data_IF_633064628105
#
_entry.id   IF_633064628105
#
_cell.length_a   1.000
_cell.length_b   1.000
_cell.length_c   1.000
_cell.angle_alpha   90.00
_cell.angle_beta   90.00
_cell.angle_gamma   90.00
#
_symmetry.space_group_name_H-M   'P 1'
#
loop_
_entity.id
_entity.type
_entity.pdbx_description
1 polymer ?
#
# COMPACT_ATOMS: atom_id res chain seq x y z
N UNK A 1 10.82 90.26 9.70
CA UNK A 1 10.04 88.47 11.16
C UNK A 1 9.56 87.74 10.96
N UNK A 2 9.86 86.44 10.02
CA UNK A 2 9.65 85.78 10.00
C UNK A 2 10.61 84.51 9.86
N UNK A 3 10.47 83.52 10.71
CA UNK A 3 11.16 82.39 11.08
C UNK A 3 10.65 80.95 9.78
N UNK A 4 11.36 80.58 9.33
CA UNK A 4 11.40 79.48 8.87
C UNK A 4 11.73 77.68 9.44
N UNK A 5 10.50 76.85 10.06
CA UNK A 5 10.37 75.93 10.66
C UNK A 5 10.90 74.96 9.93
N UNK A 6 12.12 74.17 9.68
CA UNK A 6 12.17 72.86 8.57
C UNK A 6 11.87 71.98 9.87
N UNK A 7 10.95 70.70 9.39
CA UNK A 7 10.02 69.57 9.48
C UNK A 7 11.78 68.70 9.24
N UNK A 8 12.45 68.11 9.87
CA UNK A 8 12.79 66.72 9.67
C UNK A 8 12.26 65.31 9.66
N UNK A 9 11.95 64.88 8.23
CA UNK A 9 11.43 63.74 8.66
C UNK A 9 12.12 62.56 8.75
N UNK A 10 12.64 61.88 9.99
CA UNK A 10 13.36 60.73 10.50
C UNK A 10 12.30 59.40 10.03
N UNK A 11 13.13 58.86 9.11
CA UNK A 11 12.34 57.61 8.79
C UNK A 11 12.91 56.48 8.99
N UNK A 12 12.59 55.76 9.77
CA UNK A 12 12.68 54.49 10.55
C UNK A 12 12.77 53.38 9.93
N UNK A 13 13.96 52.92 9.07
CA UNK A 13 13.60 51.43 8.33
C UNK A 13 14.08 50.46 9.53
N UNK A 14 12.56 49.68 9.78
CA UNK A 14 12.46 48.69 10.18
C UNK A 14 13.25 47.86 9.40
N UNK A 15 14.28 47.21 9.85
CA UNK A 15 14.45 45.76 9.09
C UNK A 15 13.77 44.60 9.25
N UNK A 16 13.22 44.08 8.92
CA UNK A 16 12.24 42.65 8.76
C UNK A 16 13.05 42.06 8.31
N UNK A 17 14.26 41.18 9.75
CA UNK A 17 15.24 39.83 9.37
C UNK A 17 13.74 39.07 8.70
N UNK A 18 13.32 38.63 7.90
CA UNK A 18 12.26 37.30 7.38
C UNK A 18 13.98 36.24 7.64
N UNK A 19 13.72 35.67 8.70
CA UNK A 19 14.20 34.16 8.65
C UNK A 19 13.98 33.68 7.83
N UNK A 20 14.51 33.26 6.82
CA UNK A 20 13.31 32.24 5.71
C UNK A 20 14.57 30.79 6.15
N UNK A 21 13.96 30.60 7.29
CA UNK A 21 14.06 29.06 7.66
C UNK A 21 14.01 28.30 6.57
N UNK A 22 15.39 28.24 6.49
CA UNK A 22 15.26 26.46 5.74
C UNK A 22 14.25 25.62 5.51
N UNK A 23 13.65 25.81 4.14
CA UNK A 23 12.68 24.63 4.09
C UNK A 23 13.24 23.40 4.66
N UNK A 24 12.71 22.57 5.37
CA UNK A 24 13.10 21.01 5.56
C UNK A 24 13.17 20.25 4.89
N UNK A 25 14.44 19.40 4.71
CA UNK A 25 14.96 18.52 3.34
C UNK A 25 13.60 17.42 3.07
N UNK A 26 12.62 17.21 4.05
CA UNK A 26 11.51 16.05 3.89
C UNK A 26 10.62 17.13 2.86
N UNK A 27 10.46 18.52 2.92
CA UNK A 27 9.86 19.37 2.19
C UNK A 27 10.19 19.61 0.86
N UNK A 28 11.55 19.22 0.40
CA UNK A 28 11.97 19.84 -0.61
C UNK A 28 11.77 18.56 -1.55
N UNK A 29 11.05 18.59 -3.02
CA UNK A 29 11.18 17.82 -3.96
C UNK A 29 12.33 17.76 -4.83
N UNK A 30 13.41 18.31 -5.19
CA UNK A 30 14.47 18.39 -5.87
C UNK A 30 15.47 17.05 -4.79
N UNK A 31 15.28 16.47 -3.68
CA UNK A 31 16.17 15.39 -2.96
C UNK A 31 15.92 14.43 -3.42
N UNK A 32 16.46 13.67 -3.33
CA UNK A 32 16.10 11.78 -3.26
C UNK A 32 14.74 11.44 -2.28
N UNK A 33 13.75 10.82 -2.51
CA UNK A 33 12.65 10.20 -1.61
C UNK A 33 13.46 9.47 -0.10
N UNK A 34 14.91 9.05 -0.38
CA UNK A 34 15.37 8.54 0.66
C UNK A 34 16.01 9.03 1.48
N UNK A 35 16.38 10.45 0.86
CA UNK A 35 16.88 11.59 1.64
C UNK A 35 15.58 12.13 2.87
N UNK A 36 15.15 12.72 1.64
CA UNK A 36 13.52 12.91 2.66
C UNK A 36 12.81 12.19 3.93
N UNK A 37 13.03 10.78 3.39
CA UNK A 37 12.46 10.42 4.53
C UNK A 37 13.51 9.97 5.47
N UNK A 38 14.49 9.94 5.57
CA UNK A 38 15.66 10.05 6.52
C UNK A 38 15.65 11.15 6.80
N UNK A 39 15.68 12.24 6.59
CA UNK A 39 15.31 13.70 7.06
C UNK A 39 13.85 13.48 8.10
N UNK A 40 12.49 13.06 7.32
CA UNK A 40 11.72 12.96 8.43
C UNK A 40 11.59 11.97 9.23
N UNK A 41 12.25 10.94 8.84
CA UNK A 41 11.99 9.82 10.06
C UNK A 41 12.56 10.30 11.66
N UNK A 42 14.40 11.23 10.90
CA UNK A 42 14.53 12.03 12.62
C UNK A 42 14.24 12.85 13.25
N UNK A 43 12.75 13.53 12.52
CA UNK A 43 12.32 14.81 12.85
C UNK A 43 11.11 14.15 14.16
N UNK A 44 10.44 12.89 13.82
CA UNK A 44 9.02 11.77 14.61
C UNK A 44 9.66 11.59 15.69
N UNK A 45 8.78 12.36 16.67
CA UNK A 45 8.84 11.66 18.06
C UNK A 45 8.38 9.80 18.09
N UNK A 46 8.91 8.91 18.98
CA UNK A 46 8.41 7.76 18.91
C UNK A 46 7.39 7.72 19.10
N UNK A 47 6.16 8.02 19.17
CA UNK A 47 4.89 8.30 19.35
C UNK A 47 4.11 8.50 18.14
N UNK A 48 5.00 9.38 17.31
CA UNK A 48 4.71 9.40 15.98
C UNK A 48 4.92 8.18 14.81
N UNK A 49 5.96 7.83 15.18
CA UNK A 49 6.48 6.44 14.92
C UNK A 49 5.42 5.20 14.90
N UNK A 50 4.88 4.89 15.98
CA UNK A 50 3.85 3.66 17.00
C UNK A 50 2.66 4.27 15.70
N UNK A 51 2.64 5.21 15.84
CA UNK A 51 1.07 5.94 15.60
C UNK A 51 0.93 5.64 13.77
N UNK A 52 2.31 5.39 12.80
CA UNK A 52 2.41 5.14 12.18
C UNK A 52 2.44 3.46 11.37
N UNK A 53 1.95 3.18 12.15
CA UNK A 53 2.46 1.47 12.09
C UNK A 53 0.92 0.55 12.41
N UNK A 54 -0.23 1.87 12.42
CA UNK A 54 -1.52 1.08 13.30
C UNK A 54 -2.58 1.90 12.13
N UNK A 55 -3.74 1.26 11.74
CA UNK A 55 -4.67 1.85 11.42
C UNK A 55 -5.65 2.58 12.59
N UNK A 56 -6.39 3.41 12.29
CA UNK A 56 -7.09 4.18 13.19
C UNK A 56 -8.67 3.21 13.37
N UNK A 57 -9.27 3.41 14.44
CA UNK A 57 -10.13 2.66 15.14
C UNK A 57 -11.70 2.71 14.36
N UNK A 58 -11.79 4.27 13.70
CA UNK A 58 -12.83 4.67 13.54
C UNK A 58 -13.83 4.14 12.49
N UNK A 59 -15.39 4.12 12.37
CA UNK A 59 -16.32 3.68 11.97
C UNK A 59 -16.41 2.90 10.50
N UNK A 60 -15.30 3.68 9.91
CA UNK A 60 -15.33 3.92 8.29
C UNK A 60 -13.39 3.33 8.51
N UNK A 61 -12.67 3.12 8.96
CA UNK A 61 -11.81 2.19 10.01
C UNK A 61 -10.42 1.99 8.82
N UNK A 62 -10.42 2.45 7.37
CA UNK A 62 -9.18 2.16 6.91
C UNK A 62 -8.13 2.97 6.18
N UNK A 63 -7.98 4.00 7.25
CA UNK A 63 -6.72 4.92 7.43
C UNK A 63 -5.85 4.81 8.70
N UNK A 64 -5.05 5.51 8.09
CA UNK A 64 -3.52 5.52 8.76
C UNK A 64 -3.52 6.82 9.86
N UNK A 65 -3.00 7.24 10.56
CA UNK A 65 -2.78 8.29 11.19
C UNK A 65 -2.63 9.34 10.68
N UNK A 66 -3.42 10.45 10.53
CA UNK A 66 -2.87 12.21 9.80
C UNK A 66 -1.33 12.51 10.77
N UNK A 67 -0.47 12.93 10.76
CA UNK A 67 0.69 13.63 11.63
C UNK A 67 0.18 15.13 11.16
N UNK A 68 -0.29 15.73 11.89
CA UNK A 68 -0.32 17.52 11.51
C UNK A 68 0.93 18.03 11.65
N UNK A 69 1.56 17.36 12.73
CA UNK A 69 2.74 18.66 13.05
C UNK A 69 4.02 18.36 12.31
N UNK A 70 3.78 17.24 11.37
CA UNK A 70 4.73 17.23 10.38
C UNK A 70 4.32 16.93 8.79
N UNK A 71 2.79 17.12 8.75
CA UNK A 71 2.10 17.19 7.30
C UNK A 71 2.19 16.24 7.21
N UNK A 72 1.92 14.93 7.84
CA UNK A 72 2.04 13.70 6.77
C UNK A 72 0.82 13.37 6.63
N UNK A 73 0.19 13.13 5.36
CA UNK A 73 -1.13 12.76 5.09
C UNK A 73 -1.36 11.35 5.59
N UNK A 74 -2.66 10.81 5.60
CA UNK A 74 -2.93 9.83 5.80
C UNK A 74 -3.28 8.92 4.45
N UNK A 75 -2.88 7.70 4.65
CA UNK A 75 -3.54 6.36 3.76
C UNK A 75 -4.86 6.30 3.71
N UNK A 76 -5.87 6.47 2.93
CA UNK A 76 -7.48 5.84 3.16
C UNK A 76 -7.66 5.49 1.63
N UNK A 77 -7.51 3.61 2.86
CA UNK A 77 -7.95 2.47 2.04
C UNK A 77 -9.47 2.48 1.93
N UNK A 78 -9.61 1.80 0.55
CA UNK A 78 -10.45 0.98 0.31
C UNK A 78 -10.64 -0.29 -0.31
N UNK A 79 -11.44 -0.95 0.19
CA UNK A 79 -11.82 -2.70 -0.74
C UNK A 79 -12.24 -2.08 -2.45
N UNK A 80 -12.43 -2.66 -2.85
CA UNK A 80 -11.29 -3.84 -3.91
C UNK A 80 -11.15 -4.15 -4.93
N UNK A 81 -10.88 -5.17 -5.16
CA UNK A 81 -10.39 -5.75 -6.22
C UNK A 81 -11.32 -5.51 -7.69
N UNK A 82 -12.50 -5.68 -7.13
CA UNK A 82 -13.62 -5.59 -8.18
C UNK A 82 -14.96 -4.39 -8.49
N UNK A 83 -13.99 -3.02 -7.71
CA UNK A 83 -14.76 -1.85 -7.53
C UNK A 83 -14.32 -1.14 -6.27
N UNK A 84 -14.85 -0.27 -5.92
CA UNK A 84 -14.33 0.89 -5.14
C UNK A 84 -15.95 0.42 -4.27
N UNK A 85 -15.21 -0.07 -2.72
CA UNK A 85 -16.22 -0.04 -1.61
C UNK A 85 -16.48 1.45 -0.69
N UNK A 86 -17.15 2.71 -1.77
CA UNK A 86 -17.38 3.60 -0.76
C UNK A 86 -18.47 4.62 -1.74
N UNK A 87 -19.74 4.74 -0.86
CA UNK A 87 -20.88 4.63 -1.21
C UNK A 87 -21.37 4.00 -2.37
N UNK A 88 -21.80 5.27 -3.51
CA UNK A 88 -22.29 4.55 -4.67
C UNK A 88 -21.03 4.56 -6.20
N UNK A 89 -20.63 3.23 -6.64
CA UNK A 89 -19.74 2.92 -6.95
C UNK A 89 -19.87 1.84 -8.18
N UNK A 90 -19.17 1.84 -9.25
CA UNK A 90 -19.31 0.97 -10.21
C UNK A 90 -19.01 -0.71 -9.76
N UNK A 91 -19.52 -1.39 -9.90
CA UNK A 91 -19.37 -2.74 -9.70
C UNK A 91 -18.65 -3.39 -11.19
N UNK A 92 -16.93 -3.42 -11.01
CA UNK A 92 -16.31 -4.36 -12.23
C UNK A 92 -17.00 -5.81 -12.15
N UNK A 93 -16.38 -6.06 -13.57
CA UNK A 93 -16.25 -7.81 -14.05
C UNK A 93 -15.35 -8.28 -12.59
N UNK A 94 -15.54 -9.74 -12.02
CA UNK A 94 -14.60 -9.95 -11.54
C UNK A 94 -13.28 -10.35 -12.01
N UNK A 95 -12.39 -10.91 -10.99
CA UNK A 95 -11.11 -11.31 -11.60
C UNK A 95 -11.05 -12.01 -12.41
N UNK A 96 -11.60 -13.35 -12.35
CA UNK A 96 -11.66 -14.31 -13.08
C UNK A 96 -12.08 -14.51 -14.52
N UNK A 97 -13.09 -12.97 -14.35
CA UNK A 97 -13.83 -12.63 -15.55
C UNK A 97 -12.90 -12.04 -16.49
N UNK A 98 -12.22 -11.19 -15.31
CA UNK A 98 -11.03 -10.52 -15.90
C UNK A 98 -9.97 -11.50 -16.93
N UNK A 99 -9.43 -12.37 -16.45
CA UNK A 99 -8.47 -13.02 -16.41
C UNK A 99 -8.30 -14.06 -17.82
N UNK A 100 -10.09 -14.16 -17.73
CA UNK A 100 -10.56 -15.29 -18.62
C UNK A 100 -10.15 -14.49 -19.95
N UNK A 101 -9.90 -12.85 -20.48
CA UNK A 101 -9.81 -12.13 -21.20
C UNK A 101 -8.22 -12.35 -22.23
N UNK A 102 -7.29 -13.09 -21.09
CA UNK A 102 -6.23 -12.79 -21.67
C UNK A 102 -5.38 -11.91 -21.72
N UNK A 103 -6.15 -10.35 -21.86
CA UNK A 103 -5.47 -9.04 -22.37
C UNK A 103 -5.36 -8.35 -21.03
N UNK A 104 -3.96 -8.09 -21.12
CA UNK A 104 -3.18 -7.34 -20.43
C UNK A 104 -3.54 -5.56 -20.45
N UNK A 105 -3.77 -5.50 -21.79
CA UNK A 105 -4.04 -4.18 -21.96
C UNK A 105 -5.83 -3.69 -21.38
N UNK A 106 -6.59 -4.53 -21.39
CA UNK A 106 -7.77 -4.85 -21.23
C UNK A 106 -7.47 -4.49 -19.37
N UNK A 107 -6.19 -5.58 -18.51
CA UNK A 107 -6.09 -5.18 -17.13
C UNK A 107 -6.12 -3.95 -16.76
N UNK A 108 -4.99 -3.20 -17.46
CA UNK A 108 -4.63 -1.77 -17.82
C UNK A 108 -5.49 -0.98 -17.83
N UNK A 109 -6.51 -0.90 -18.47
CA UNK A 109 -7.78 -0.10 -18.72
C UNK A 109 -8.75 -0.56 -17.71
N UNK A 110 -8.87 -1.38 -17.33
CA UNK A 110 -9.58 -2.06 -16.12
C UNK A 110 -8.91 -1.40 -14.46
N UNK A 111 -7.76 -1.42 -14.17
CA UNK A 111 -6.86 -0.88 -12.91
C UNK A 111 -7.37 0.40 -13.33
N UNK A 112 -6.85 1.25 -14.50
CA UNK A 112 -6.64 2.73 -14.70
C UNK A 112 -8.34 3.29 -14.12
N UNK A 113 -9.08 2.50 -14.56
CA UNK A 113 -10.64 3.53 -14.53
C UNK A 113 -11.14 3.28 -12.83
N UNK A 114 -10.53 1.79 -12.01
CA UNK A 114 -10.48 2.10 -10.99
C UNK A 114 -9.92 3.03 -9.64
N UNK A 115 -8.56 3.10 -10.39
CA UNK A 115 -7.87 3.88 -9.74
C UNK A 115 -8.64 5.44 -10.02
N UNK A 116 -9.14 6.06 -11.31
CA UNK A 116 -9.80 7.58 -10.95
C UNK A 116 -11.07 7.16 -9.97
N UNK A 117 -11.62 6.25 -10.19
CA UNK A 117 -12.85 6.10 -8.94
C UNK A 117 -12.41 6.10 -7.50
N UNK A 118 -11.31 5.80 -7.51
CA UNK A 118 -10.87 5.48 -6.01
C UNK A 118 -10.38 7.26 -5.67
N UNK A 119 -9.47 7.95 -6.55
CA UNK A 119 -9.23 9.47 -6.11
C UNK A 119 -10.59 9.96 -6.12
N UNK A 120 -11.39 9.50 -7.11
CA UNK A 120 -12.84 10.41 -6.90
C UNK A 120 -13.54 10.17 -5.64
N UNK A 121 -13.45 9.49 -4.88
CA UNK A 121 -14.09 8.93 -3.50
C UNK A 121 -13.30 9.23 -2.45
N UNK A 122 -12.20 10.37 -2.96
CA UNK A 122 -11.28 10.85 -1.57
C UNK A 122 -10.20 9.93 -1.29
N UNK A 123 -10.25 8.56 -1.92
CA UNK A 123 -9.03 7.53 -1.24
C UNK A 123 -8.07 7.58 -2.36
N UNK A 124 -6.85 6.97 -1.80
CA UNK A 124 -5.52 7.38 -2.43
C UNK A 124 -4.78 5.80 -2.31
N UNK A 125 -5.74 4.74 -1.69
CA UNK A 125 -5.15 3.73 -1.51
C UNK A 125 -5.80 2.29 -1.48
N UNK A 126 -5.84 1.39 -3.01
CA UNK A 126 -7.00 0.79 -3.00
C UNK A 126 -6.23 -1.08 -2.73
N UNK A 127 -7.12 -2.14 -2.22
CA UNK A 127 -6.97 -2.97 -1.42
C UNK A 127 -6.98 -4.14 -2.59
N UNK A 128 -6.69 -3.93 -3.40
CA UNK A 128 -6.25 -4.88 -5.43
C UNK A 128 -5.17 -5.13 -5.40
N UNK A 129 -4.73 -5.76 -6.82
CA UNK A 129 -5.43 -7.03 -6.96
C UNK A 129 -5.37 -8.04 -5.85
N UNK A 130 -6.36 -8.91 -6.12
CA UNK A 130 -7.03 -10.19 -5.26
C UNK A 130 -5.54 -10.55 -6.68
N UNK A 131 -5.16 -11.55 -5.95
CA UNK A 131 -4.25 -12.41 -7.03
C UNK A 131 -3.78 -14.09 -6.48
N UNK A 132 -4.79 -14.38 -5.30
CA UNK A 132 -4.35 -15.72 -4.79
C UNK A 132 -4.99 -17.30 -5.93
N UNK A 133 -4.20 -18.12 -5.68
CA UNK A 133 -4.10 -19.11 -6.83
C UNK A 133 -5.59 -19.96 -6.25
N UNK A 134 -6.55 -20.23 -7.62
CA UNK A 134 -7.42 -21.51 -7.71
C UNK A 134 -6.82 -22.99 -7.21
N UNK A 135 -6.80 -23.30 -5.77
CA UNK A 135 -5.87 -24.71 -5.92
C UNK A 135 -7.16 -25.64 -5.54
N UNK A 136 -8.67 -24.70 -4.79
CA UNK A 136 -9.98 -25.68 -5.10
C UNK A 136 -10.61 -25.04 -5.43
N UNK A 137 -11.82 -25.55 -6.56
CA UNK A 137 -12.44 -24.74 -7.75
C UNK A 137 -13.79 -24.63 -6.75
N UNK A 138 -13.81 -25.26 -5.56
CA UNK A 138 -14.74 -24.62 -4.36
C UNK A 138 -14.27 -23.46 -3.61
N UNK A 139 -13.20 -22.96 -3.73
CA UNK A 139 -12.45 -21.78 -3.08
C UNK A 139 -13.03 -20.63 -2.89
N UNK A 140 -14.32 -20.06 -1.89
CA UNK A 140 -15.41 -18.76 -1.35
C UNK A 140 -14.81 -17.21 -1.94
N UNK A 141 -13.61 -17.54 -2.35
CA UNK A 141 -13.02 -16.16 -2.96
C UNK A 141 -11.90 -16.31 -3.77
N UNK A 142 -11.96 -17.22 -4.95
CA UNK A 142 -11.25 -17.71 -6.04
C UNK A 142 -12.28 -16.29 -7.08
N UNK A 143 -13.36 -16.04 -7.58
CA UNK A 143 -14.21 -14.76 -8.10
C UNK A 143 -12.99 -14.01 -8.00
N UNK A 144 -12.62 -13.55 -6.63
CA UNK A 144 -11.63 -12.26 -6.92
C UNK A 144 -10.88 -11.90 -7.56
N UNK A 145 -9.99 -13.65 -7.52
CA UNK A 145 -8.53 -13.77 -8.09
C UNK A 145 -8.67 -14.50 -9.45
N UNK A 146 -7.46 -14.20 -9.82
CA UNK A 146 -7.07 -14.34 -11.54
C UNK A 146 -7.23 -15.89 -12.17
N UNK A 147 -7.15 -17.06 -11.14
CA UNK A 147 -7.10 -18.10 -11.71
C UNK A 147 -6.06 -19.21 -10.97
N UNK A 148 -6.01 -20.33 -11.48
CA UNK A 148 -4.99 -21.43 -10.87
C UNK A 148 -3.58 -21.51 -11.97
N UNK A 149 -3.20 -20.35 -12.74
CA UNK A 149 -2.35 -21.10 -13.53
C UNK A 149 -0.99 -19.23 -12.92
N UNK A 150 -0.23 -19.37 -12.15
CA UNK A 150 0.35 -18.15 -11.58
C UNK A 150 1.30 -17.37 -12.72
N UNK A 151 1.31 -17.73 -13.96
CA UNK A 151 1.70 -17.03 -15.09
C UNK A 151 0.67 -15.72 -15.89
N UNK A 152 -0.33 -16.25 -15.80
CA UNK A 152 -1.58 -15.70 -16.68
C UNK A 152 -1.54 -14.53 -14.93
N UNK A 153 -2.34 -15.06 -13.80
CA UNK A 153 -2.28 -13.97 -12.71
C UNK A 153 -1.45 -13.19 -12.47
N UNK A 154 0.04 -13.30 -12.47
CA UNK A 154 1.13 -12.39 -12.78
C UNK A 154 1.08 -11.44 -13.74
N UNK A 155 0.46 -11.98 -15.13
CA UNK A 155 0.77 -10.94 -16.13
C UNK A 155 -0.38 -10.44 -16.09
N UNK A 156 -1.45 -10.31 -15.22
CA UNK A 156 -2.55 -9.49 -15.30
C UNK A 156 -2.16 -8.84 -14.05
N UNK A 157 -1.97 -8.92 -12.87
CA UNK A 157 -1.42 -8.33 -11.55
C UNK A 157 -0.23 -7.26 -12.39
N UNK A 158 0.63 -7.51 -13.10
CA UNK A 158 1.61 -6.41 -13.38
C UNK A 158 0.89 -5.21 -14.00
N UNK A 159 0.03 -5.59 -15.16
CA UNK A 159 -0.75 -4.64 -16.40
C UNK A 159 -1.71 -3.82 -15.03
N UNK A 160 -2.40 -4.47 -14.15
CA UNK A 160 -3.25 -3.85 -13.47
C UNK A 160 -2.66 -3.12 -12.13
N UNK A 161 -1.52 -3.39 -11.71
CA UNK A 161 -0.93 -2.61 -10.37
C UNK A 161 0.28 -1.26 -11.43
N UNK A 162 0.64 -1.39 -12.39
CA UNK A 162 1.24 -0.47 -13.11
C UNK A 162 -0.09 0.59 -13.49
N UNK A 163 -0.86 0.51 -13.88
CA UNK A 163 -2.13 1.24 -14.37
C UNK A 163 -2.44 1.62 -13.01
N UNK A 164 -2.95 1.84 -11.71
CA UNK A 164 -3.32 1.57 -10.92
C UNK A 164 -2.82 2.72 -10.64
N UNK A 165 -1.24 2.32 -10.25
CA UNK A 165 0.19 3.41 -9.66
C UNK A 165 0.25 4.88 -10.65
N UNK A 166 -0.16 4.81 -12.04
CA UNK A 166 0.11 5.48 -12.48
C UNK A 166 -0.59 6.44 -12.04
N UNK A 167 -2.35 6.58 -11.82
CA UNK A 167 -2.95 7.42 -11.56
C UNK A 167 -2.66 8.02 -9.86
N UNK A 168 -1.77 7.81 -9.41
CA UNK A 168 -1.07 8.35 -7.88
C UNK A 168 -2.10 7.33 -7.12
N UNK A 169 -2.61 6.46 -7.25
CA UNK A 169 -3.22 5.62 -6.24
C UNK A 169 -2.23 3.86 -5.56
N UNK A 170 -1.99 4.17 -4.54
CA UNK A 170 -1.23 3.00 -3.98
C UNK A 170 -1.91 1.48 -4.26
N UNK A 171 -1.35 0.43 -4.90
CA UNK A 171 -2.20 -0.94 -4.67
C UNK A 171 -2.07 -1.58 -3.46
N UNK A 172 -2.57 -2.40 -3.18
CA UNK A 172 -2.12 -3.31 -2.30
C UNK A 172 -2.39 -5.00 -2.68
N UNK A 173 -1.20 -5.52 -3.17
CA UNK A 173 -1.11 -6.35 -3.54
C UNK A 173 -1.71 -8.08 -2.85
N UNK A 174 -3.20 -8.68 -2.77
CA UNK A 174 -3.38 -9.70 -1.76
C UNK A 174 -4.03 -11.20 -2.53
N UNK A 175 -3.91 -12.18 -1.69
CA UNK A 175 -3.46 -11.90 0.29
C UNK A 175 -2.37 -12.74 0.33
N UNK A 176 -1.27 -12.03 0.39
CA UNK A 176 0.34 -12.77 0.66
C UNK A 176 0.38 -13.91 1.96
N UNK A 177 0.21 -14.54 1.79
CA UNK A 177 -0.22 -15.89 0.20
C UNK A 177 -0.58 -16.89 0.78
N UNK A 178 -0.98 -18.02 -0.09
CA UNK A 178 -1.28 -19.02 0.30
C UNK A 178 -3.23 -19.30 0.84
N UNK A 179 -3.82 -18.20 1.12
CA UNK A 179 -5.06 -17.96 1.37
C UNK A 179 -6.37 -18.40 0.51
N UNK A 180 -5.98 -19.70 0.13
CA UNK A 180 -7.41 -20.66 -1.17
C UNK A 180 -8.28 -20.95 -0.41
N UNK A 181 -8.66 -20.74 0.79
CA UNK A 181 -10.11 -20.52 0.93
C UNK A 181 -10.59 -20.70 2.20
N UNK A 182 -11.81 -20.45 2.62
CA UNK A 182 -12.17 -19.46 3.67
C UNK A 182 -12.95 -20.58 4.89
N UNK A 183 -12.35 -21.73 4.27
CA UNK A 183 -12.68 -22.15 6.53
C UNK A 183 -11.72 -22.13 7.21
N UNK A 184 -12.00 -21.78 8.05
CA UNK A 184 -11.14 -21.68 8.70
C UNK A 184 -9.57 -20.50 8.46
N UNK A 185 -9.82 -19.75 7.71
CA UNK A 185 -8.66 -18.75 7.59
C UNK A 185 -8.21 -18.10 8.44
N UNK A 186 -8.68 -17.83 9.64
CA UNK A 186 -8.09 -16.97 10.61
C UNK A 186 -7.13 -17.80 11.57
N UNK A 187 -7.08 -19.31 11.82
CA UNK A 187 -6.18 -20.02 12.30
C UNK A 187 -5.80 -21.63 11.27
N UNK A 188 -6.48 -21.49 10.28
CA UNK A 188 -5.79 -22.95 9.46
C UNK A 188 -4.53 -22.45 8.93
N UNK A 189 -3.55 -23.72 9.02
CA UNK A 189 -2.10 -23.98 8.88
C UNK A 189 -1.91 -24.64 7.43
N UNK A 190 -1.34 -23.60 6.54
CA UNK A 190 -0.92 -24.44 5.15
C UNK A 190 0.23 -25.05 5.16
N UNK A 191 0.50 -26.42 5.34
CA UNK A 191 1.52 -27.12 4.84
C UNK A 191 2.26 -27.26 4.12
N UNK A 192 3.11 -26.49 3.29
CA UNK A 192 3.90 -26.59 2.07
C UNK A 192 5.54 -26.63 2.02
N UNK A 193 5.97 -27.31 0.89
CA UNK A 193 7.26 -27.25 0.87
C UNK A 193 7.79 -26.50 -0.43
N UNK A 194 9.13 -25.72 0.00
CA UNK A 194 9.87 -25.11 -0.93
C UNK A 194 9.69 -24.66 -2.34
N UNK A 195 9.56 -25.68 -2.63
CA UNK A 195 9.43 -25.89 -4.69
C UNK A 195 7.97 -25.54 -4.95
N UNK A 196 6.94 -25.89 -4.21
CA UNK A 196 5.41 -25.29 -4.39
C UNK A 196 5.57 -24.14 -4.49
N UNK A 197 5.57 -23.82 -2.68
CA UNK A 197 5.53 -22.51 -2.67
C UNK A 197 6.49 -21.74 -3.58
N UNK A 198 7.86 -21.33 -4.40
CA UNK A 198 8.26 -20.68 -5.60
C UNK A 198 7.82 -20.85 -6.47
N UNK A 199 7.00 -22.17 -7.07
CA UNK A 199 6.79 -22.45 -7.97
C UNK A 199 5.10 -22.35 -8.73
N UNK A 200 4.35 -22.40 -7.45
CA UNK A 200 2.90 -22.33 -7.77
C UNK A 200 2.45 -20.94 -7.16
N UNK A 201 2.56 -20.46 -5.68
CA UNK A 201 2.28 -19.76 -4.77
C UNK A 201 2.88 -18.31 -4.79
N UNK A 202 3.80 -18.18 -5.09
CA UNK A 202 4.74 -16.89 -5.33
C UNK A 202 4.95 -15.99 -6.97
N UNK A 203 4.90 -17.07 -7.24
CA UNK A 203 5.49 -16.43 -9.03
C UNK A 203 4.96 -14.52 -9.06
N UNK A 204 3.55 -15.37 -9.46
CA UNK A 204 2.74 -14.29 -9.13
C UNK A 204 2.72 -12.85 -8.45
N UNK A 205 2.98 -12.96 -7.41
CA UNK A 205 3.12 -11.54 -6.16
C UNK A 205 4.66 -11.50 -6.67
N UNK A 206 5.99 -12.47 -7.04
CA UNK A 206 7.16 -11.90 -7.44
C UNK A 206 6.96 -11.31 -8.88
N UNK A 207 5.99 -11.70 -9.64
CA UNK A 207 6.26 -10.35 -11.25
C UNK A 207 5.28 -9.04 -10.58
N UNK A 208 4.39 -9.14 -9.50
CA UNK A 208 3.69 -7.91 -9.17
C UNK A 208 4.84 -7.11 -8.40
N UNK A 209 5.91 -7.65 -7.44
CA UNK A 209 6.85 -6.89 -6.79
C UNK A 209 7.39 -6.13 -8.10
N UNK A 210 8.50 -7.00 -8.80
CA UNK A 210 9.42 -6.69 -9.59
C UNK A 210 9.38 -6.03 -10.67
N UNK A 211 8.19 -6.63 -11.54
CA UNK A 211 7.87 -6.06 -12.45
C UNK A 211 6.88 -5.05 -12.41
N UNK A 212 5.84 -5.41 -11.78
CA UNK A 212 4.54 -4.65 -11.51
C UNK A 212 5.74 -3.09 -10.65
N UNK A 213 6.02 -2.81 -9.82
CA UNK A 213 6.40 -2.47 -9.03
C UNK A 213 5.33 -1.80 -7.97
N UNK A 214 4.84 -3.05 -7.47
CA UNK A 214 3.64 -2.79 -6.28
C UNK A 214 4.29 -2.11 -5.02
N UNK A 215 3.46 -1.26 -4.61
CA UNK A 215 3.72 -0.17 -3.47
C UNK A 215 3.47 -0.75 -1.97
N UNK A 216 2.58 -2.16 -2.26
CA UNK A 216 2.11 -2.67 -0.91
C UNK A 216 1.47 -3.74 -1.17
N UNK A 217 1.64 -5.13 -0.35
CA UNK A 217 1.49 -5.93 -0.30
C UNK A 217 0.19 -6.21 0.95
N UNK A 218 -0.46 -7.06 1.04
CA UNK A 218 -1.15 -7.34 2.38
C UNK A 218 -1.34 -8.94 2.25
N UNK A 219 -0.88 -9.26 3.87
CA UNK A 219 -0.26 -10.31 4.37
C UNK A 219 -1.90 -11.07 4.62
N UNK A 220 -1.82 -12.28 4.55
CA UNK A 220 -3.27 -13.13 4.55
C UNK A 220 -3.37 -13.51 5.94
N UNK A 221 -4.78 -13.86 6.24
CA UNK A 221 -4.95 -14.61 7.41
C UNK A 221 -4.53 -15.65 7.88
N UNK A 222 -4.00 -16.62 7.19
CA UNK A 222 -3.88 -17.84 7.63
C UNK A 222 -2.01 -18.37 8.11
N UNK A 223 -1.54 -19.32 9.13
CA UNK A 223 -0.48 -19.44 8.78
C UNK A 223 0.03 -20.09 7.69
N UNK A 224 1.44 -20.55 7.10
CA UNK A 224 1.71 -21.32 6.27
C UNK A 224 3.55 -21.48 7.39
N UNK A 225 3.21 -23.19 7.22
CA UNK A 225 4.39 -23.90 8.08
C UNK A 225 4.60 -22.81 9.20
N UNK A 226 3.29 -23.39 10.22
CA UNK A 226 3.72 -23.01 11.76
C UNK A 226 3.49 -21.60 12.08
N UNK A 227 3.36 -20.26 11.18
CA UNK A 227 3.74 -19.01 11.12
C UNK A 227 2.23 -17.80 10.70
N UNK A 228 2.24 -17.68 11.31
CA UNK A 228 1.16 -16.75 10.20
C UNK A 228 1.48 -15.44 9.81
N UNK A 229 0.97 -15.39 8.29
CA UNK A 229 1.56 -14.60 7.30
C UNK A 229 2.00 -13.51 7.65
N UNK A 230 1.35 -12.53 8.34
CA UNK A 230 1.23 -11.27 8.97
C UNK A 230 3.18 -11.39 10.11
N UNK A 231 3.53 -12.34 10.14
CA UNK A 231 4.58 -12.51 10.90
C UNK A 231 5.59 -13.50 10.98
N UNK A 232 5.45 -13.65 9.48
CA UNK A 232 6.22 -15.01 8.84
C UNK A 232 7.42 -14.56 8.32
N UNK A 233 8.63 -14.75 9.33
CA UNK A 233 10.13 -14.03 8.08
C UNK A 233 10.15 -14.79 7.35
N UNK A 234 10.41 -16.17 6.93
CA UNK A 234 10.63 -16.96 5.80
C UNK A 234 9.57 -15.66 4.47
N UNK A 235 8.75 -15.88 4.84
CA UNK A 235 7.85 -14.43 3.59
C UNK A 235 8.33 -13.78 3.41
N UNK A 236 8.09 -12.93 4.71
CA UNK A 236 8.21 -11.26 4.49
C UNK A 236 9.54 -11.17 4.56
N UNK A 237 10.62 -11.46 5.24
CA UNK A 237 11.94 -10.73 5.43
C UNK A 237 12.63 -11.50 4.16
N UNK A 238 13.20 -12.69 4.36
CA UNK A 238 13.85 -13.77 3.29
C UNK A 238 13.29 -13.36 2.33
N UNK A 239 12.14 -14.08 1.85
CA UNK A 239 11.83 -14.06 0.48
C UNK A 239 11.10 -12.43 -0.08
N UNK A 240 10.02 -11.77 0.62
CA UNK A 240 9.86 -10.63 -0.27
C UNK A 240 10.89 -9.20 -0.42
N UNK A 241 11.47 -9.12 1.05
CA UNK A 241 12.58 -8.70 0.89
C UNK A 241 13.95 -8.20 0.79
N UNK A 242 14.65 -9.61 1.06
CA UNK A 242 15.71 -10.11 0.80
C UNK A 242 15.68 -10.44 -1.11
N UNK A 243 15.06 -11.72 -0.95
CA UNK A 243 15.40 -12.26 -2.30
C UNK A 243 14.70 -11.09 -3.25
N UNK A 244 13.49 -10.53 -3.04
CA UNK A 244 13.19 -9.47 -4.45
C UNK A 244 13.49 -8.28 -4.22
N UNK A 245 13.80 -8.23 -3.32
CA UNK A 245 13.89 -6.30 -3.02
C UNK A 245 12.85 -5.42 -3.07
N UNK A 246 11.98 -6.23 -2.47
CA UNK A 246 10.69 -5.26 -1.85
C UNK A 246 10.85 -4.06 -1.10
N UNK A 247 10.60 -2.63 -1.33
CA UNK A 247 11.08 -1.77 -0.80
C UNK A 247 9.62 -1.13 0.10
N UNK A 248 8.43 -1.96 -0.39
CA UNK A 248 7.05 -1.03 -0.17
C UNK A 248 6.50 -1.47 1.19
N UNK A 249 5.17 -1.03 1.40
CA UNK A 249 4.34 -1.68 2.52
C UNK A 249 4.01 -3.07 2.71
N UNK A 250 4.21 -3.79 3.56
CA UNK A 250 2.87 -4.62 3.98
C UNK A 250 2.47 -4.29 5.08
N UNK A 251 0.84 -4.62 4.96
CA UNK A 251 -0.52 -4.38 5.75
C UNK A 251 -1.00 -5.61 6.14
N UNK A 252 -1.14 -5.72 7.57
CA UNK A 252 -2.24 -6.64 7.89
C UNK A 252 -3.55 -6.96 7.14
N UNK A 253 -4.20 -8.21 7.12
CA UNK A 253 -5.39 -8.20 6.57
C UNK A 253 -6.42 -7.66 8.07
N UNK A 254 -7.17 -7.44 8.15
CA UNK A 254 -8.54 -6.64 8.64
C UNK A 254 -8.55 -8.35 10.18
N UNK A 255 -7.57 -7.68 11.09
CA UNK A 255 -7.27 -8.43 12.17
C UNK A 255 -6.60 -10.04 11.83
N UNK A 256 -5.61 -9.78 11.04
CA UNK A 256 -4.09 -10.65 10.87
C UNK A 256 -3.08 -10.63 11.64
N UNK A 257 -3.04 -9.29 12.77
CA UNK A 257 -2.12 -9.58 13.44
C UNK A 257 -2.31 -10.00 14.81
N UNK A 258 -1.27 -10.97 15.13
CA UNK A 258 -1.71 -11.82 16.24
C UNK A 258 -0.53 -11.61 17.25
N UNK A 259 0.28 -11.18 17.11
CA UNK A 259 1.38 -10.18 17.94
C UNK A 259 1.58 -9.10 18.00
N UNK A 260 2.41 -8.48 19.26
CA UNK A 260 2.67 -7.17 19.08
C UNK A 260 4.45 -6.90 18.81
N UNK A 261 5.10 -8.31 19.10
CA UNK A 261 6.77 -7.91 18.54
C UNK A 261 7.21 -8.57 17.76
N UNK A 262 6.59 -10.27 17.67
CA UNK A 262 6.82 -11.01 16.41
C UNK A 262 6.34 -10.13 14.64
N UNK A 263 5.09 -9.38 14.81
CA UNK A 263 4.99 -8.83 13.93
C UNK A 263 5.94 -8.10 13.09
N UNK A 264 6.13 -7.04 14.36
CA UNK A 264 7.32 -5.83 14.30
C UNK A 264 8.55 -6.77 13.72
N UNK A 265 8.80 -7.13 13.97
CA UNK A 265 10.44 -7.90 13.87
C UNK A 265 10.62 -8.90 12.90
N UNK A 266 9.34 -9.60 12.22
CA UNK A 266 9.61 -10.57 11.34
C UNK A 266 8.91 -9.91 9.60
N UNK A 267 8.75 -8.66 9.95
CA UNK A 267 8.00 -8.17 8.56
C UNK A 267 7.49 -7.14 8.73
#
# INVERSE_FOLDING_TARGET
>A
MLREFSFAILMTFVVVLASCGRKPIYKDPSRSVEERVEDLLKRMTLEEKIQQLAGLPDERGMKTAYNERLGIPDFKMSDGPIGVRWDQSTAFPSGVSLAATWDTSLAAAYGRQLALETLFKGRNYILGPCINMHRFPTGGRNFESYGEDPWLAGRMAVAYVKAVQKEGVITSVKHYALNNQEWERMRLNVQVDERTLREIYLPHFEMAVKEGEALSLMAAYNKINDWYASENKHLLMDILKNDWGFRGLVVSDWGATHSTVNAIKNG
#
